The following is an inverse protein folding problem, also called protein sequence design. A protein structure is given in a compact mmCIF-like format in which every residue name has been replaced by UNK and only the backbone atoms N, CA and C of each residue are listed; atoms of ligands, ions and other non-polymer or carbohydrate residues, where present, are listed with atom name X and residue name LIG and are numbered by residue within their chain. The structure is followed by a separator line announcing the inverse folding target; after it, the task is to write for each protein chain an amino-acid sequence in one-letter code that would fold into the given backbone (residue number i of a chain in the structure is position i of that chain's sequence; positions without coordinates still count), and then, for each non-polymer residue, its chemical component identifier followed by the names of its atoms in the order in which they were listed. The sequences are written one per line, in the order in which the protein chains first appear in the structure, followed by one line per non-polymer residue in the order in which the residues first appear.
data_IF_323446969443
#
_entry.id   IF_323446969443
#
_cell.length_a   1.000
_cell.length_b   1.000
_cell.length_c   1.000
_cell.angle_alpha   90.00
_cell.angle_beta   90.00
_cell.angle_gamma   90.00
#
_symmetry.space_group_name_H-M   'P 1'
#
loop_
_entity.id
_entity.type
_entity.pdbx_description
1 polymer ?
#
# COMPACT_ATOMS: atom_id res chain seq x y z
N UNK A 1 23.63 21.29 1.77
CA UNK A 1 23.48 21.25 -0.21
C UNK A 1 22.55 20.88 -1.27
N UNK A 2 22.01 19.66 -0.38
CA UNK A 2 20.69 19.70 -1.34
C UNK A 2 19.95 20.40 -0.85
N UNK A 3 19.44 20.80 0.55
CA UNK A 3 18.42 21.37 1.44
C UNK A 3 18.06 22.47 1.03
N UNK A 4 19.24 23.28 0.41
CA UNK A 4 19.05 24.39 -0.05
C UNK A 4 18.52 24.80 -1.02
N UNK A 5 19.19 23.82 -1.93
CA UNK A 5 18.46 23.73 -3.49
C UNK A 5 17.27 23.91 -3.63
N UNK A 6 16.84 22.23 -2.66
CA UNK A 6 15.56 21.44 -2.50
C UNK A 6 14.70 23.65 -2.06
N UNK A 7 14.91 24.18 -1.12
CA UNK A 7 14.04 25.35 -0.29
C UNK A 7 13.81 26.02 -1.62
N UNK A 8 15.40 26.49 -2.16
CA UNK A 8 15.37 27.28 -3.40
C UNK A 8 13.88 26.69 -4.47
N UNK A 9 13.76 26.10 -4.80
CA UNK A 9 13.24 25.59 -5.78
C UNK A 9 11.51 25.50 -5.28
N UNK A 10 11.46 25.30 -3.78
CA UNK A 10 9.99 25.26 -3.38
C UNK A 10 9.51 26.80 -3.15
N UNK A 11 10.58 27.77 -3.15
CA UNK A 11 9.98 29.63 -2.83
C UNK A 11 9.80 29.95 -4.32
N UNK A 12 10.63 29.45 -5.43
CA UNK A 12 10.41 29.69 -6.26
C UNK A 12 8.89 29.35 -7.09
N UNK A 13 8.23 27.87 -6.62
CA UNK A 13 7.24 27.99 -7.18
C UNK A 13 5.96 27.99 -6.46
N UNK A 14 6.37 28.88 -5.04
CA UNK A 14 5.29 29.05 -4.18
C UNK A 14 4.78 30.88 -4.53
N UNK A 15 6.08 31.47 -5.06
CA UNK A 15 6.50 33.20 -4.91
C UNK A 15 4.92 33.63 -6.22
N UNK A 16 4.55 32.82 -7.18
CA UNK A 16 4.12 33.18 -8.17
C UNK A 16 2.62 33.11 -8.28
N UNK A 17 2.16 32.31 -7.35
CA UNK A 17 0.80 32.03 -6.83
C UNK A 17 0.30 32.93 -6.09
N UNK A 18 1.16 34.07 -5.46
CA UNK A 18 0.65 35.39 -4.46
C UNK A 18 0.01 36.71 -5.83
N UNK A 19 -0.04 36.40 -6.79
CA UNK A 19 -0.74 37.77 -7.82
C UNK A 19 -1.52 36.77 -8.57
N UNK A 20 -1.59 35.31 -9.03
CA UNK A 20 -2.66 34.91 -9.69
C UNK A 20 -4.43 34.86 -9.48
N UNK A 21 -4.79 35.23 -10.60
CA UNK A 21 -6.37 34.88 -10.75
C UNK A 21 -6.95 33.60 -10.38
N UNK A 22 -6.74 32.80 -9.47
CA UNK A 22 -7.01 31.57 -9.43
C UNK A 22 -8.39 31.77 -8.57
N UNK A 23 -8.64 30.94 -8.73
CA UNK A 23 -10.02 31.32 -7.78
C UNK A 23 -9.92 29.85 -6.90
N UNK A 24 -10.79 30.34 -5.28
CA UNK A 24 -10.63 28.90 -4.38
C UNK A 24 -10.09 27.70 -5.03
N UNK A 25 -11.34 27.52 -5.71
CA UNK A 25 -11.83 25.77 -6.95
C UNK A 25 -10.22 25.46 -6.84
N UNK A 26 -9.44 26.44 -8.24
CA UNK A 26 -8.52 26.21 -8.50
C UNK A 26 -7.20 25.42 -7.37
N UNK A 27 -6.78 26.64 -6.89
CA UNK A 27 -6.20 26.41 -5.37
C UNK A 27 -6.46 24.85 -4.61
N UNK A 28 -7.82 24.53 -4.21
CA UNK A 28 -8.26 23.35 -3.52
C UNK A 28 -7.82 22.02 -4.60
N UNK A 29 -7.90 22.28 -5.81
CA UNK A 29 -7.38 20.96 -6.38
C UNK A 29 -6.47 20.28 -6.57
N UNK A 30 -5.05 22.06 -6.51
CA UNK A 30 -3.97 21.86 -6.14
C UNK A 30 -3.40 21.82 -4.78
N UNK A 31 -3.79 21.66 -4.02
CA UNK A 31 -3.98 21.02 -2.66
C UNK A 31 -4.05 19.34 -2.40
N UNK A 32 -4.85 18.95 -3.10
CA UNK A 32 -5.03 17.53 -3.33
C UNK A 32 -4.12 16.58 -3.89
N UNK A 33 -3.31 17.55 -4.87
CA UNK A 33 -1.93 16.86 -5.42
C UNK A 33 -0.68 16.98 -4.35
N UNK A 34 -0.48 17.88 -3.38
CA UNK A 34 0.09 17.73 -2.42
C UNK A 34 -0.15 16.99 -1.21
N UNK A 35 -1.47 16.68 -1.12
CA UNK A 35 -1.33 16.05 -0.27
C UNK A 35 -1.39 14.20 -0.53
N UNK A 36 -1.64 13.88 -1.84
CA UNK A 36 -1.08 12.65 -2.06
C UNK A 36 0.14 12.62 -2.73
N UNK A 37 1.42 13.37 -2.67
CA UNK A 37 2.56 13.20 -2.54
C UNK A 37 2.94 13.24 -1.20
N UNK A 38 2.42 14.11 -0.27
CA UNK A 38 2.53 13.47 1.44
C UNK A 38 2.11 12.00 1.66
N UNK A 39 1.69 11.58 1.27
CA UNK A 39 0.62 10.38 1.53
C UNK A 39 1.25 9.16 0.82
N UNK A 40 2.02 9.73 -0.37
CA UNK A 40 2.81 8.60 -1.40
C UNK A 40 4.37 8.90 -0.34
N UNK A 41 4.79 9.61 -0.58
CA UNK A 41 6.48 10.07 0.67
C UNK A 41 5.86 9.12 1.50
N UNK A 42 5.03 9.11 2.64
CA UNK A 42 4.69 8.55 4.00
C UNK A 42 4.93 6.98 3.74
N UNK A 43 3.83 6.71 2.38
CA UNK A 43 4.01 5.05 2.56
C UNK A 43 5.10 4.70 1.70
N UNK A 44 5.97 4.90 0.96
CA UNK A 44 7.00 5.03 0.43
C UNK A 44 7.87 4.93 1.65
N UNK A 45 8.43 5.48 2.62
CA UNK A 45 9.14 5.39 3.66
C UNK A 45 9.26 4.60 4.47
N UNK A 46 7.47 3.96 4.89
CA UNK A 46 7.24 2.94 5.64
C UNK A 46 7.21 1.28 4.85
N UNK A 47 7.43 1.70 3.04
CA UNK A 47 7.29 0.31 2.78
C UNK A 47 9.03 -0.34 2.13
N UNK A 48 10.03 1.28 2.15
CA UNK A 48 11.59 0.55 2.03
C UNK A 48 12.17 0.79 3.10
N UNK A 49 12.04 1.69 4.01
CA UNK A 49 13.04 1.62 5.29
C UNK A 49 12.38 0.71 6.33
N UNK A 50 11.18 0.45 6.64
CA UNK A 50 10.62 0.13 7.77
C UNK A 50 10.43 -1.98 6.76
N UNK A 51 10.22 -2.76 7.97
CA UNK A 51 9.85 -3.92 7.71
C UNK A 51 7.84 -3.27 6.88
N UNK A 52 7.76 -3.46 5.61
CA UNK A 52 6.34 -4.23 5.41
C UNK A 52 5.22 -4.72 5.58
N UNK A 53 5.63 -6.34 6.20
CA UNK A 53 5.60 -7.30 6.84
C UNK A 53 6.35 -7.77 7.97
N UNK A 54 5.46 -8.51 8.72
CA UNK A 54 6.12 -9.55 9.86
C UNK A 54 5.48 -11.05 9.57
N UNK A 55 6.23 -11.56 9.22
CA UNK A 55 6.02 -13.50 9.03
C UNK A 55 5.83 -14.57 10.09
N UNK A 56 5.36 -14.99 10.70
CA UNK A 56 5.48 -16.03 11.79
C UNK A 56 5.85 -17.69 11.04
N UNK A 57 6.66 -18.40 11.23
CA UNK A 57 6.58 -19.64 11.33
C UNK A 57 6.58 -20.36 12.63
N UNK A 58 6.30 -21.52 12.99
CA UNK A 58 5.86 -22.62 14.17
C UNK A 58 7.52 -22.75 14.53
N UNK A 59 8.16 -23.23 13.57
CA UNK A 59 9.56 -23.69 13.52
C UNK A 59 10.66 -23.36 13.01
N UNK A 60 11.32 -22.27 13.65
CA UNK A 60 12.47 -21.45 12.87
C UNK A 60 13.82 -22.19 12.92
N UNK A 61 14.87 -22.13 11.92
CA UNK A 61 16.30 -22.66 12.14
C UNK A 61 17.04 -21.76 12.37
N UNK A 62 18.19 -22.39 13.55
CA UNK A 62 18.98 -21.61 14.57
C UNK A 62 19.62 -20.98 13.57
N UNK A 63 18.79 -19.50 13.54
CA UNK A 63 20.08 -18.41 12.76
C UNK A 63 19.13 -16.97 12.97
N UNK A 64 20.14 -16.35 13.83
CA UNK A 64 19.80 -14.42 14.38
C UNK A 64 18.90 -13.51 13.11
N UNK A 65 19.16 -14.24 11.72
CA UNK A 65 18.44 -12.80 10.41
C UNK A 65 17.25 -14.02 9.66
N UNK A 66 16.99 -15.04 10.27
CA UNK A 66 16.17 -15.91 9.43
C UNK A 66 14.22 -14.95 9.61
N UNK A 67 14.22 -14.39 10.49
CA UNK A 67 12.97 -13.39 10.64
C UNK A 67 13.23 -12.22 9.11
N UNK A 68 14.43 -11.54 9.34
CA UNK A 68 14.37 -10.83 8.19
C UNK A 68 14.35 -11.38 6.83
N UNK A 69 14.68 -12.81 6.54
CA UNK A 69 14.85 -13.21 5.08
C UNK A 69 13.58 -13.80 5.28
N UNK A 70 12.72 -14.35 5.93
CA UNK A 70 11.33 -14.68 6.12
C UNK A 70 10.05 -13.39 5.47
N UNK A 71 10.91 -12.34 5.85
CA UNK A 71 9.58 -11.00 5.95
C UNK A 71 9.88 -10.78 4.89
N UNK A 72 10.84 -10.86 3.53
CA UNK A 72 11.41 -10.41 2.51
C UNK A 72 11.32 -11.21 1.62
N UNK A 73 10.95 -12.72 1.56
CA UNK A 73 10.40 -14.04 1.14
C UNK A 73 8.97 -13.72 0.78
N UNK A 74 8.28 -13.68 2.22
CA UNK A 74 6.98 -12.88 1.91
C UNK A 74 6.22 -12.46 1.02
N UNK A 75 6.86 -10.81 1.31
CA UNK A 75 6.60 -10.21 0.84
C UNK A 75 7.36 -9.95 -0.68
N UNK A 76 7.92 -10.63 -1.60
CA UNK A 76 8.24 -10.75 -3.11
C UNK A 76 7.12 -11.79 -3.49
N UNK A 77 7.21 -12.91 -2.66
CA UNK A 77 6.03 -14.50 -3.20
C UNK A 77 4.81 -13.50 -3.37
N UNK A 78 4.03 -12.64 -2.39
CA UNK A 78 2.80 -12.40 -1.82
C UNK A 78 2.45 -13.01 -0.51
N UNK A 79 1.00 -12.78 -0.19
CA UNK A 79 0.55 -13.57 0.69
C UNK A 79 -1.11 -14.51 0.04
N UNK A 80 -1.55 -15.38 0.18
CA UNK A 80 -2.38 -15.86 -0.03
C UNK A 80 -3.48 -15.75 1.53
N UNK A 81 -5.04 -15.48 1.60
CA UNK A 81 -6.16 -14.38 2.17
C UNK A 81 -6.54 -16.06 2.82
N UNK A 82 -6.65 -16.24 3.95
CA UNK A 82 -7.43 -17.48 4.68
C UNK A 82 -8.11 -16.62 6.08
N UNK A 83 -9.31 -17.60 5.63
CA UNK A 83 -9.73 -17.10 6.54
C UNK A 83 -9.80 -17.97 8.57
N UNK A 84 -9.55 -17.18 9.60
CA UNK A 84 -9.65 -17.85 10.59
C UNK A 84 -10.60 -19.19 10.87
N UNK A 85 -11.56 -19.37 10.32
CA UNK A 85 -12.17 -20.51 10.33
C UNK A 85 -11.81 -21.70 9.30
N UNK A 86 -10.88 -21.41 8.47
CA UNK A 86 -10.19 -22.11 6.89
C UNK A 86 -9.47 -23.08 7.65
N UNK A 87 -9.09 -24.05 7.49
CA UNK A 87 -8.01 -25.32 7.79
C UNK A 87 -6.92 -24.73 6.38
N UNK A 88 -5.75 -24.79 7.00
CA UNK A 88 -4.65 -24.42 6.58
C UNK A 88 -4.43 -26.12 5.29
N UNK A 89 -4.01 -25.76 4.52
CA UNK A 89 -3.96 -26.93 3.05
C UNK A 89 -2.78 -27.49 3.41
N UNK A 90 -2.81 -28.73 3.43
CA UNK A 90 -1.69 -29.23 3.55
C UNK A 90 -0.96 -30.19 2.15
N UNK A 91 -1.52 -30.03 1.27
CA UNK A 91 -1.13 -30.84 -0.07
C UNK A 91 -0.97 -29.21 -0.83
N UNK A 92 0.32 -29.94 -2.14
CA UNK A 92 0.44 -29.04 -3.23
C UNK A 92 -0.48 -28.63 -3.75
N UNK A 93 -1.34 -29.58 -4.64
CA UNK A 93 -2.37 -29.13 -4.96
C UNK A 93 -3.19 -28.31 -4.81
N UNK A 94 -3.33 -28.69 -3.10
CA UNK A 94 -4.67 -27.70 -2.60
C UNK A 94 -3.82 -26.12 -2.71
N UNK A 95 -2.63 -26.19 -2.41
CA UNK A 95 -2.14 -24.84 -2.50
C UNK A 95 -2.16 -24.17 -3.81
N UNK A 96 -2.04 -25.08 -4.84
CA UNK A 96 -2.04 -24.12 -6.32
C UNK A 96 -3.69 -23.98 -6.37
N UNK A 97 -4.36 -24.43 -6.28
CA UNK A 97 -5.63 -24.10 -5.92
C UNK A 97 -5.68 -22.61 -5.11
N UNK A 98 -5.67 -23.03 -4.35
CA UNK A 98 -5.82 -21.61 -3.54
C UNK A 98 -5.08 -20.62 -3.74
N UNK A 99 -4.17 -20.41 -4.64
CA UNK A 99 -3.12 -19.69 -5.40
C UNK A 99 -4.02 -19.02 -6.79
N UNK A 100 -4.46 -19.66 -7.67
CA UNK A 100 -5.27 -19.52 -8.82
C UNK A 100 -6.61 -18.80 -8.27
N UNK A 101 -7.46 -19.16 -7.07
CA UNK A 101 -8.67 -18.93 -6.88
C UNK A 101 -8.88 -17.54 -5.92
N UNK A 102 -7.45 -17.20 -5.33
CA UNK A 102 -7.81 -16.02 -4.43
C UNK A 102 -6.54 -14.66 -4.72
N UNK A 103 -6.16 -15.28 -5.99
CA UNK A 103 -4.92 -14.31 -6.04
C UNK A 103 -5.58 -13.45 -7.10
N UNK A 104 -5.62 -12.20 -6.72
CA UNK A 104 -6.21 -10.37 -7.14
C UNK A 104 -5.52 -10.69 -8.52
N UNK A 105 -6.42 -11.67 -9.76
CA UNK A 105 -6.84 -11.09 -10.86
C UNK A 105 -7.16 -10.17 -11.74
N UNK A 106 -6.94 -9.55 -12.63
CA UNK A 106 -7.99 -8.56 -13.11
C UNK A 106 -9.65 -8.15 -12.88
N UNK A 107 -10.08 -9.76 -12.69
CA UNK A 107 -11.15 -9.98 -13.01
C UNK A 107 -11.57 -9.81 -11.47
N UNK A 108 -11.11 -9.82 -10.31
CA UNK A 108 -11.35 -9.75 -8.74
C UNK A 108 -11.60 -8.72 -8.40
N UNK A 109 -10.38 -7.15 -8.98
CA UNK A 109 -10.50 -5.84 -8.76
C UNK A 109 -12.00 -5.43 -9.00
N UNK A 110 -12.60 -5.75 -10.43
CA UNK A 110 -14.16 -5.19 -10.54
C UNK A 110 -15.09 -5.58 -9.76
N UNK A 111 -15.54 -6.81 -9.03
CA UNK A 111 -16.06 -7.49 -8.04
C UNK A 111 -15.70 -6.99 -6.69
N UNK A 112 -14.31 -7.09 -6.09
CA UNK A 112 -14.38 -5.95 -4.93
C UNK A 112 -14.85 -4.71 -4.88
N UNK A 113 -14.20 -3.57 -5.97
CA UNK A 113 -14.90 -2.15 -6.16
C UNK A 113 -16.32 -2.46 -6.17
N UNK A 114 -17.25 -3.31 -6.34
CA UNK A 114 -18.84 -3.46 -6.21
C UNK A 114 -19.20 -3.64 -4.87
N UNK A 115 -18.13 -4.61 -3.98
CA UNK A 115 -18.80 -5.03 -3.01
C UNK A 115 -18.33 -4.26 -1.55
N UNK A 116 -17.61 -3.31 -2.13
CA UNK A 116 -17.02 -2.13 -0.42
C UNK A 116 -17.92 -1.12 -0.81
N UNK A 117 -18.79 -0.50 -2.50
CA UNK A 117 -19.25 0.22 -2.59
C UNK A 117 -20.63 -0.36 -1.82
N UNK A 118 -21.21 -1.26 -1.81
CA UNK A 118 -22.42 -2.14 -1.16
C UNK A 118 -22.35 -1.97 0.04
N UNK A 119 -21.17 -2.08 0.52
CA UNK A 119 -20.86 -1.90 2.05
C UNK A 119 -20.80 -0.40 3.02
N UNK A 120 -20.51 0.13 2.14
CA UNK A 120 -20.96 2.00 2.18
C UNK A 120 -22.13 2.37 2.14
N UNK A 121 -22.77 2.19 1.45
CA UNK A 121 -24.62 2.10 1.52
C UNK A 121 -25.10 1.40 2.47
N UNK A 122 -24.44 0.46 2.63
CA UNK A 122 -25.00 0.04 4.64
C UNK A 122 -24.59 0.29 5.61
N UNK A 123 -23.36 1.61 5.52
CA UNK A 123 -23.19 2.15 6.90
C UNK A 123 -24.19 3.70 6.69
N UNK A 124 -24.39 3.96 5.54
CA UNK A 124 -25.16 5.17 5.40
C UNK A 124 -26.72 5.11 5.63
N UNK A 125 -27.40 3.98 6.33
CA UNK A 125 -28.69 4.13 6.47
C UNK A 125 -28.88 3.08 7.76
#
# INVERSE_FOLDING_TARGET
MVAEDFLGVFGSVLVPNALGVEDFADRLNLFTVVLFILAGTVITVKQYVLQSISCYVSVSPTGENFNEFLTSYCWVHGTIPLSSNEQMPNTDQEWDRYDEVRRISESFVRECVCSTLQDLRKLLY
#
